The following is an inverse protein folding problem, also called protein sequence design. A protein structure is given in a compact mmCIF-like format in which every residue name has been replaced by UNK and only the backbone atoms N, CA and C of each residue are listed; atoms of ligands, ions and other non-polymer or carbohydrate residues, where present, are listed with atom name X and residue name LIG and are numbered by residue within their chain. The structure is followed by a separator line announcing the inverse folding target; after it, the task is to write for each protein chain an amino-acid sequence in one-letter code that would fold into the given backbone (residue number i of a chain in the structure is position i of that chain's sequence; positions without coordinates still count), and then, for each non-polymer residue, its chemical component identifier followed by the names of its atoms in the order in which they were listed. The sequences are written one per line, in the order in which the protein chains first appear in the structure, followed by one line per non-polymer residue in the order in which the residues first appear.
data_IF_677595610272
#
_entry.id   IF_677595610272
#
_cell.length_a   1.000
_cell.length_b   1.000
_cell.length_c   1.000
_cell.angle_alpha   90.00
_cell.angle_beta   90.00
_cell.angle_gamma   90.00
#
_symmetry.space_group_name_H-M   'P 1'
#
loop_
_entity.id
_entity.type
_entity.pdbx_description
1 polymer ?
#
# COMPACT_ATOMS: atom_id res chain seq x y z
N UNK A 1 -25.32 -4.76 25.09
CA UNK A 1 -24.76 -4.63 24.28
C UNK A 1 -24.49 -3.29 24.12
N UNK A 2 -23.89 -2.57 23.99
CA UNK A 2 -23.84 -1.21 23.60
C UNK A 2 -23.90 -0.69 22.43
N UNK A 3 -24.69 -0.27 21.48
CA UNK A 3 -25.27 -0.16 20.57
C UNK A 3 -24.84 1.15 19.60
N UNK A 4 -23.87 0.74 18.46
CA UNK A 4 -22.98 1.83 17.79
C UNK A 4 -23.90 2.57 17.76
N UNK A 5 -23.22 4.74 18.02
CA UNK A 5 -24.41 5.07 17.49
C UNK A 5 -24.30 5.71 16.38
N UNK A 6 -23.59 4.89 15.26
CA UNK A 6 -23.91 5.47 14.03
C UNK A 6 -23.42 4.11 13.30
N UNK A 7 -24.21 3.01 12.75
CA UNK A 7 -24.11 2.00 12.17
C UNK A 7 -23.40 2.09 10.44
N UNK A 8 -23.68 3.13 10.11
CA UNK A 8 -23.02 3.64 8.88
C UNK A 8 -21.60 3.63 8.78
N UNK A 9 -20.86 4.10 10.05
CA UNK A 9 -19.75 4.17 10.23
C UNK A 9 -19.21 2.83 9.81
N UNK A 10 -19.55 1.83 10.29
CA UNK A 10 -19.10 0.70 10.42
C UNK A 10 -18.78 -0.14 8.44
N UNK A 11 -20.14 0.29 7.88
CA UNK A 11 -20.38 -0.33 6.65
C UNK A 11 -19.35 0.51 5.63
N UNK A 12 -19.04 1.82 6.04
CA UNK A 12 -17.81 2.51 5.35
C UNK A 12 -17.16 2.09 5.69
N UNK A 13 -16.48 1.80 6.76
CA UNK A 13 -14.95 1.81 7.02
C UNK A 13 -14.46 0.08 6.53
N UNK A 14 -15.72 -0.87 6.33
CA UNK A 14 -15.80 -1.96 5.86
C UNK A 14 -15.25 -1.96 4.81
N UNK A 15 -16.01 -1.41 3.94
CA UNK A 15 -15.77 -0.82 2.48
C UNK A 15 -14.25 -0.16 2.12
N UNK A 16 -13.74 0.47 2.95
CA UNK A 16 -12.65 1.14 2.60
C UNK A 16 -11.60 0.36 2.96
N UNK A 17 -11.58 -0.20 4.21
CA UNK A 17 -10.73 -1.72 4.83
C UNK A 17 -10.33 -2.89 3.33
N UNK A 18 -11.40 -3.21 2.51
CA UNK A 18 -11.59 -4.20 1.47
C UNK A 18 -10.84 -3.56 0.55
N UNK A 19 -11.23 -2.08 -0.08
CA UNK A 19 -10.71 -1.35 -0.60
C UNK A 19 -8.52 -1.34 -0.77
N UNK A 20 -8.28 -1.19 0.88
CA UNK A 20 -7.27 -1.10 1.17
C UNK A 20 -6.43 -2.35 1.67
N UNK A 21 -6.85 -3.72 1.98
CA UNK A 21 -6.44 -5.01 1.76
C UNK A 21 -6.18 -5.38 -0.28
N UNK A 22 -7.40 -4.88 -0.84
CA UNK A 22 -6.63 -5.10 -2.88
C UNK A 22 -6.11 -4.11 -2.83
N UNK A 23 -5.59 -3.30 -2.81
CA UNK A 23 -4.58 -2.33 -3.06
C UNK A 23 -3.03 -2.64 -2.71
N UNK A 24 -3.13 -3.39 -1.22
CA UNK A 24 -1.91 -4.06 -0.77
C UNK A 24 -1.73 -5.44 -0.71
N UNK A 25 -2.58 -5.77 -1.63
CA UNK A 25 -2.41 -7.26 -1.81
C UNK A 25 -1.93 -7.32 -3.75
N UNK A 26 -2.56 -6.40 -4.29
CA UNK A 26 -1.96 -6.13 -5.63
C UNK A 26 -0.59 -5.36 -5.77
N UNK A 27 -0.01 -4.16 -4.82
CA UNK A 27 0.78 -3.80 -4.57
C UNK A 27 1.74 -4.53 -4.15
N UNK A 28 1.38 -6.32 -3.25
CA UNK A 28 2.53 -7.14 -2.83
C UNK A 28 2.88 -8.05 -4.15
N UNK A 29 1.77 -8.68 -5.26
CA UNK A 29 1.87 -9.02 -6.09
C UNK A 29 2.76 -8.49 -6.97
N UNK A 30 2.86 -6.83 -7.34
CA UNK A 30 3.50 -5.60 -8.04
C UNK A 30 4.96 -6.11 -7.58
N UNK A 31 5.58 -6.21 -6.53
CA UNK A 31 6.67 -6.13 -6.29
C UNK A 31 7.54 -7.35 -7.18
N UNK A 32 6.42 -8.43 -7.46
CA UNK A 32 7.63 -9.74 -8.25
C UNK A 32 7.44 -9.24 -9.52
N UNK A 33 6.54 -8.41 -9.99
CA UNK A 33 6.43 -8.28 -11.48
C UNK A 33 7.91 -7.88 -12.31
N UNK A 34 8.59 -6.61 -11.84
CA UNK A 34 10.19 -6.58 -11.89
C UNK A 34 10.87 -7.81 -12.61
N UNK A 35 10.55 -9.23 -11.46
CA UNK A 35 11.39 -9.88 -11.90
C UNK A 35 10.79 -11.13 -12.37
N UNK A 36 9.35 -11.20 -12.65
CA UNK A 36 8.93 -11.63 -13.43
C UNK A 36 8.96 -11.37 -15.11
N UNK A 37 8.54 -10.45 -14.93
CA UNK A 37 8.83 -9.49 -16.53
C UNK A 37 10.55 -9.41 -16.83
N UNK A 38 11.39 -9.35 -16.37
CA UNK A 38 12.90 -9.58 -16.70
C UNK A 38 13.21 -11.10 -17.01
N UNK A 39 12.79 -12.04 -16.31
CA UNK A 39 12.90 -13.34 -16.48
C UNK A 39 12.33 -14.51 -17.68
N UNK A 40 10.83 -13.98 -17.96
CA UNK A 40 9.94 -14.19 -19.12
C UNK A 40 9.50 -13.24 -20.22
N UNK A 41 10.01 -12.34 -19.97
CA UNK A 41 10.22 -11.13 -21.46
C UNK A 41 11.64 -10.97 -21.91
N UNK A 42 12.24 -10.99 -21.51
CA UNK A 42 13.93 -10.51 -21.78
C UNK A 42 14.38 -11.13 -22.02
N UNK A 43 13.96 -12.62 -20.97
CA UNK A 43 14.46 -13.76 -20.99
C UNK A 43 16.27 -13.69 -20.98
N UNK A 44 16.72 -13.30 -19.49
CA UNK A 44 17.85 -12.60 -18.48
C UNK A 44 17.94 -14.12 -17.87
N UNK A 45 19.31 -14.52 -18.37
CA UNK A 45 19.53 -15.93 -18.11
C UNK A 45 19.73 -15.99 -16.13
N UNK A 46 18.98 -17.50 -15.79
CA UNK A 46 18.49 -17.64 -14.32
C UNK A 46 19.69 -16.71 -13.43
N UNK A 47 21.15 -17.34 -14.28
CA UNK A 47 22.43 -16.94 -13.47
C UNK A 47 23.03 -15.79 -13.61
N UNK A 48 22.69 -15.23 -14.29
CA UNK A 48 22.93 -13.48 -14.71
C UNK A 48 22.00 -12.86 -13.53
N UNK A 49 23.28 -11.76 -12.48
CA UNK A 49 22.21 -11.20 -11.44
C UNK A 49 21.84 -10.01 -12.19
N UNK A 50 20.07 -10.12 -11.45
CA UNK A 50 19.02 -8.89 -12.15
C UNK A 50 19.83 -7.84 -11.35
N UNK A 51 20.38 -7.22 -10.51
CA UNK A 51 21.09 -6.18 -10.02
C UNK A 51 21.59 -5.36 -10.97
N UNK A 52 23.13 -6.40 -11.87
CA UNK A 52 23.14 -5.49 -13.19
C UNK A 52 22.20 -4.92 -14.29
N UNK A 53 20.64 -5.28 -13.88
CA UNK A 53 20.27 -5.08 -15.25
C UNK A 53 19.03 -4.08 -14.69
N UNK A 54 18.63 -4.27 -13.07
CA UNK A 54 17.90 -3.30 -12.54
C UNK A 54 18.46 -1.75 -12.57
N UNK A 55 17.69 -0.58 -13.10
CA UNK A 55 18.06 0.89 -12.91
C UNK A 55 17.40 1.22 -11.75
N UNK A 56 17.87 2.32 -11.47
CA UNK A 56 16.99 3.05 -10.36
C UNK A 56 15.91 3.11 -10.25
N UNK A 57 15.02 3.03 -11.29
CA UNK A 57 13.12 3.37 -11.56
C UNK A 57 12.86 2.14 -10.97
N UNK A 58 13.92 1.00 -11.13
CA UNK A 58 13.23 -0.39 -10.23
C UNK A 58 12.69 -0.54 -8.73
N UNK A 59 14.02 0.17 -8.18
CA UNK A 59 14.47 0.61 -6.74
C UNK A 59 13.37 1.00 -6.42
N UNK A 60 13.25 1.92 -6.96
CA UNK A 60 12.25 3.95 -6.74
C UNK A 60 10.89 2.79 -6.28
N UNK A 61 10.59 1.84 -7.63
CA UNK A 61 9.33 1.22 -7.42
C UNK A 61 9.08 0.42 -6.74
N UNK A 62 9.83 -0.21 -6.41
CA UNK A 62 9.92 -1.26 -4.92
C UNK A 62 9.71 -0.50 -3.73
N UNK A 63 10.60 0.62 -3.14
CA UNK A 63 10.36 1.58 -2.51
C UNK A 63 8.82 2.22 -2.23
N UNK A 64 8.30 2.42 -3.85
CA UNK A 64 6.91 3.27 -3.47
C UNK A 64 5.51 1.82 -3.51
N UNK A 65 6.19 0.77 -3.51
CA UNK A 65 5.50 -0.23 -3.50
C UNK A 65 5.12 -0.62 -1.97
N UNK A 66 6.42 -0.81 -1.51
CA UNK A 66 6.79 -1.65 -0.17
C UNK A 66 5.84 0.04 0.71
N UNK A 67 5.88 1.36 0.38
CA UNK A 67 5.70 2.59 1.07
C UNK A 67 4.05 2.18 0.90
N UNK A 68 3.29 2.07 0.12
CA UNK A 68 2.18 1.98 -0.57
C UNK A 68 1.42 0.50 0.49
N UNK A 69 2.37 -0.57 0.74
CA UNK A 69 2.50 -1.49 1.39
C UNK A 69 1.98 -1.09 3.50
N UNK A 70 3.00 -0.55 3.50
CA UNK A 70 2.84 0.14 4.51
C UNK A 70 1.69 1.10 5.39
N UNK A 71 1.20 2.13 4.17
CA UNK A 71 0.03 3.16 4.72
C UNK A 71 -0.87 2.13 4.65
N UNK A 72 -0.89 1.32 3.88
CA UNK A 72 -2.34 0.52 4.39
C UNK A 72 -2.35 -0.54 5.23
N UNK A 73 -1.35 -1.04 5.70
CA UNK A 73 -1.38 -1.68 7.45
C UNK A 73 -1.60 -0.58 8.09
N UNK A 74 -1.05 0.64 8.23
CA UNK A 74 -0.85 1.46 9.08
C UNK A 74 -2.71 2.17 9.18
N UNK A 75 -3.31 2.31 7.62
CA UNK A 75 -4.86 2.62 7.57
C UNK A 75 -5.38 1.42 8.41
N UNK A 76 -5.31 0.03 8.24
CA UNK A 76 -5.80 -1.03 8.78
C UNK A 76 -5.93 -0.85 10.57
N UNK A 77 -5.14 -0.43 11.06
CA UNK A 77 -4.45 0.04 12.30
C UNK A 77 -5.64 0.91 12.87
N UNK A 78 -5.31 2.13 12.23
CA UNK A 78 -6.47 3.51 12.30
C UNK A 78 -7.62 2.86 12.56
N UNK A 79 -8.04 1.75 11.35
CA UNK A 79 -9.54 1.36 11.52
C UNK A 79 -9.99 1.24 12.59
N UNK A 80 -9.37 -0.21 12.74
CA UNK A 80 -9.54 -0.59 14.01
C UNK A 80 -9.76 0.26 15.37
N UNK A 81 -8.87 1.17 15.68
CA UNK A 81 -8.48 2.07 16.20
C UNK A 81 -10.14 3.11 16.40
N UNK A 82 -10.12 3.62 15.36
CA UNK A 82 -11.59 4.53 14.87
C UNK A 82 -12.98 3.94 14.89
N UNK A 83 -13.07 2.69 14.99
CA UNK A 83 -14.16 1.69 15.06
C UNK A 83 -14.54 1.79 16.49
N UNK A 84 -13.66 1.51 17.48
CA UNK A 84 -13.26 1.45 18.94
C UNK A 84 -13.84 2.81 19.86
N UNK A 85 -13.43 4.08 18.89
CA UNK A 85 -13.86 4.86 19.51
C UNK A 85 -15.01 5.14 18.87
N UNK A 86 -15.33 5.04 17.79
CA UNK A 86 -17.16 5.22 17.33
C UNK A 86 -17.95 4.32 18.42
N UNK A 87 -17.26 3.17 18.86
CA UNK A 87 -18.54 2.28 19.91
C UNK A 87 -18.11 3.03 21.37
N UNK A 88 -18.04 4.50 21.68
CA UNK A 88 -17.90 4.93 22.60
C UNK A 88 -16.91 4.07 23.65
N UNK A 89 -16.18 3.56 23.18
CA UNK A 89 -14.51 3.35 24.15
C UNK A 89 -13.68 3.81 23.94
N UNK A 90 -12.80 4.59 25.00
CA UNK A 90 -11.41 4.86 24.67
C UNK A 90 -10.59 4.27 24.14
N UNK A 91 -9.97 5.03 23.30
CA UNK A 91 -8.65 4.31 22.63
C UNK A 91 -8.02 5.36 22.08
N UNK A 92 -6.18 5.11 22.52
CA UNK A 92 -5.09 5.49 22.07
C UNK A 92 -4.67 5.17 20.73
N UNK A 93 -4.26 6.66 20.26
CA UNK A 93 -3.53 6.19 18.98
C UNK A 93 -1.70 5.95 19.39
N UNK A 94 -1.06 5.07 19.19
CA UNK A 94 0.30 4.93 19.89
C UNK A 94 0.43 5.30 21.18
N UNK A 95 0.70 6.52 21.50
CA UNK A 95 0.83 7.12 22.71
C UNK A 95 -0.07 8.02 23.51
N UNK A 96 -1.02 8.49 22.95
CA UNK A 96 -1.88 9.05 23.32
C UNK A 96 -3.26 8.55 23.72
N UNK A 97 -3.39 9.26 25.11
CA UNK A 97 -4.57 8.10 25.75
C UNK A 97 -6.17 8.43 25.05
N UNK A 98 -5.95 9.99 24.46
CA UNK A 98 -7.02 10.30 24.00
C UNK A 98 -6.81 11.30 22.91
N UNK A 99 -7.59 10.26 21.95
CA UNK A 99 -7.47 11.21 20.20
C UNK A 99 -8.59 11.31 19.96
N UNK A 100 -8.49 12.55 19.61
CA UNK A 100 -9.75 12.81 18.87
C UNK A 100 -10.38 11.88 17.91
N UNK A 101 -11.80 11.94 17.35
CA UNK A 101 -12.48 10.57 16.27
C UNK A 101 -12.00 11.47 15.07
N UNK A 102 -12.41 12.61 15.27
CA UNK A 102 -11.77 13.39 14.06
C UNK A 102 -10.48 13.64 13.62
N UNK A 103 -9.22 13.32 14.78
CA UNK A 103 -7.84 13.34 13.92
C UNK A 103 -7.51 11.94 13.49
N UNK A 104 -8.09 11.03 13.97
CA UNK A 104 -8.00 9.43 13.14
C UNK A 104 -8.66 9.35 12.02
N UNK A 105 -9.74 9.77 12.39
CA UNK A 105 -10.20 9.94 10.46
C UNK A 105 -9.47 10.26 9.42
N UNK A 106 -9.03 12.07 9.98
CA UNK A 106 -8.26 12.64 8.82
C UNK A 106 -6.76 11.68 8.66
N UNK A 107 -6.14 11.52 9.70
CA UNK A 107 -5.03 10.23 9.45
C UNK A 107 -5.45 9.40 8.78
N UNK A 108 -6.68 8.23 8.48
CA UNK A 108 -7.02 7.54 7.83
C UNK A 108 -7.05 7.97 6.21
N UNK A 109 -7.74 9.09 6.05
CA UNK A 109 -7.96 9.67 4.86
C UNK A 109 -6.36 10.10 4.13
N UNK A 110 -5.63 10.34 5.16
CA UNK A 110 -4.43 10.80 4.18
C UNK A 110 -3.26 9.37 3.99
N UNK A 111 -3.72 8.62 4.71
CA UNK A 111 -3.03 6.79 4.67
C UNK A 111 -3.74 6.01 3.60
N UNK A 112 -4.64 6.48 3.36
CA UNK A 112 -5.87 5.69 1.90
C UNK A 112 -5.51 6.53 0.92
N UNK A 113 -4.98 7.94 0.26
CA UNK A 113 -4.45 8.36 -0.39
C UNK A 113 -2.92 8.49 -0.71
N UNK A 114 -2.33 8.07 0.49
CA UNK A 114 -1.08 7.42 0.12
C UNK A 114 -0.58 6.41 -0.17
N UNK A 115 -1.65 5.75 0.08
CA UNK A 115 -1.69 3.85 -0.26
C UNK A 115 -1.77 4.11 -1.73
N UNK A 116 -2.58 4.75 -2.23
CA UNK A 116 -3.32 4.53 -3.58
C UNK A 116 -1.95 5.10 -4.30
N UNK A 117 -1.92 6.33 -4.24
CA UNK A 117 -0.81 7.28 -5.11
C UNK A 117 0.60 6.42 -4.74
N UNK A 118 1.27 5.60 -3.92
CA UNK A 118 2.39 5.14 -4.04
C UNK A 118 2.29 3.82 -4.96
N UNK A 119 1.25 3.01 -4.92
CA UNK A 119 0.83 1.95 -5.20
C UNK A 119 0.94 2.57 -7.10
N UNK A 120 -0.12 3.12 -7.37
CA UNK A 120 -0.21 3.77 -8.50
C UNK A 120 1.30 4.17 -9.30
N UNK A 121 2.14 5.08 -8.42
CA UNK A 121 3.66 5.57 -8.85
C UNK A 121 4.26 4.23 -9.26
N UNK A 122 4.46 3.21 -8.22
CA UNK A 122 5.52 1.98 -8.45
C UNK A 122 4.96 1.29 -9.40
N UNK A 123 3.59 0.87 -9.55
CA UNK A 123 3.51 0.48 -11.12
C UNK A 123 4.26 1.31 -12.00
N UNK A 124 3.50 2.32 -12.39
CA UNK A 124 4.07 3.48 -13.47
C UNK A 124 5.68 3.25 -13.37
N UNK A 125 6.04 3.64 -12.44
CA UNK A 125 8.05 3.46 -12.77
C UNK A 125 8.26 1.69 -13.13
N UNK A 126 7.45 0.97 -12.82
CA UNK A 126 7.23 -0.12 -13.12
C UNK A 126 7.55 -0.64 -14.74
N UNK A 127 6.67 -0.18 -15.29
CA UNK A 127 6.07 -0.14 -16.67
C UNK A 127 7.06 0.82 -17.16
N UNK A 128 7.15 1.82 -16.70
CA UNK A 128 8.20 3.29 -17.41
C UNK A 128 9.81 1.86 -17.88
N UNK A 129 10.26 1.74 -16.68
CA UNK A 129 11.41 0.90 -16.81
C UNK A 129 11.51 0.08 -18.21
N UNK A 130 10.26 -1.05 -18.41
CA UNK A 130 10.55 -1.83 -19.21
C UNK A 130 9.83 -1.49 -20.42
N UNK A 131 9.27 -0.16 -20.75
CA UNK A 131 9.24 0.63 -21.88
C UNK A 131 10.29 1.20 -22.46
N UNK A 132 10.99 1.99 -21.71
CA UNK A 132 12.32 2.35 -21.91
C UNK A 132 13.59 1.64 -21.91
N UNK A 133 13.33 -0.23 -21.34
CA UNK A 133 14.39 -0.88 -21.95
C UNK A 133 14.73 -1.11 -23.42
N UNK A 134 15.64 -0.30 -23.89
CA UNK A 134 16.67 -0.47 -24.52
C UNK A 134 17.25 -1.63 -24.23
N UNK A 135 17.06 -2.92 -25.11
CA UNK A 135 18.01 -4.25 -24.74
C UNK A 135 19.45 -4.11 -24.43
N UNK A 136 19.66 -4.61 -23.16
CA UNK A 136 21.55 -4.53 -23.05
C UNK A 136 21.97 -5.67 -23.68
N UNK A 137 22.75 -5.44 -25.11
CA UNK A 137 23.08 -5.92 -25.58
C UNK A 137 24.38 -6.86 -24.71
N UNK A 138 24.24 -7.84 -23.89
CA UNK A 138 24.67 -8.89 -23.40
C UNK A 138 25.78 -9.73 -24.56
#
# INVERSE_FOLDING_TARGET
MNEMKEPWKKDTNDRYLDMVKSVVNLSTASLLLPVFFARNFIDIPKDSPLVAVFGCSIYIAWLLLGLSILSGLVYQYLSAKWLRIAWGKQAGILWSKNTSESTVENCMEWCLWVCVAYFISGVAFTLYFFMTFEGVHL
#
